data_IF_877035087113
#
_entry.id   IF_877035087113
#
_cell.length_a   1.000
_cell.length_b   1.000
_cell.length_c   1.000
_cell.angle_alpha   90.00
_cell.angle_beta   90.00
_cell.angle_gamma   90.00
#
_symmetry.space_group_name_H-M   'P 1'
#
loop_
_entity.id
_entity.type
_entity.pdbx_description
1 polymer ?
#
# COMPACT_ATOMS: atom_id res chain seq x y z
N UNK A 1 13.12 7.60 2.30
CA UNK A 1 13.84 7.52 0.98
C UNK A 1 14.12 8.63 0.65
N UNK A 2 15.38 8.99 0.22
CA UNK A 2 15.92 10.47 -1.16
C UNK A 2 16.83 10.13 -1.95
N UNK A 3 16.69 10.64 -3.25
CA UNK A 3 17.65 10.90 -3.96
C UNK A 3 18.24 12.37 -4.42
N UNK A 4 18.00 13.32 -2.84
CA UNK A 4 18.71 14.80 -2.73
C UNK A 4 17.75 15.66 -4.09
N UNK A 5 16.40 14.85 -4.25
CA UNK A 5 15.25 16.06 -5.56
C UNK A 5 13.91 15.81 -4.43
N UNK A 6 13.85 14.47 -4.45
CA UNK A 6 12.49 14.00 -3.74
C UNK A 6 12.55 13.24 -2.00
N UNK A 7 11.66 13.59 -1.69
CA UNK A 7 11.65 12.61 -0.28
C UNK A 7 10.30 11.74 -0.58
N UNK A 8 10.49 10.79 -0.18
CA UNK A 8 9.54 9.29 0.04
C UNK A 8 9.59 8.61 1.69
N UNK A 9 8.33 8.74 1.92
CA UNK A 9 7.92 7.71 3.49
C UNK A 9 7.23 6.94 3.07
N UNK A 10 7.20 5.48 3.49
CA UNK A 10 6.77 4.21 3.19
C UNK A 10 6.15 4.30 4.95
N UNK A 11 5.42 3.89 5.09
CA UNK A 11 5.10 3.32 6.08
C UNK A 11 4.42 1.70 6.53
N UNK A 12 5.12 1.15 7.10
CA UNK A 12 4.86 -0.42 7.30
C UNK A 12 3.35 -0.83 7.62
N UNK A 13 3.28 -0.46 8.89
CA UNK A 13 2.47 -0.30 9.99
C UNK A 13 0.89 0.30 9.48
N UNK A 14 0.86 0.40 7.95
CA UNK A 14 -0.78 0.35 7.13
C UNK A 14 -0.37 0.72 5.97
N UNK A 15 0.47 -0.08 5.57
CA UNK A 15 0.61 -0.46 4.12
C UNK A 15 0.65 0.09 2.96
N UNK A 16 1.33 1.81 3.45
CA UNK A 16 1.24 2.85 2.56
C UNK A 16 2.30 3.21 2.44
N UNK A 17 2.33 4.18 1.01
CA UNK A 17 3.44 5.28 0.80
C UNK A 17 2.71 6.49 1.46
N UNK A 18 3.16 6.99 2.18
CA UNK A 18 2.85 7.88 2.84
C UNK A 18 3.34 9.37 2.20
N UNK A 19 4.40 9.63 1.97
CA UNK A 19 5.25 11.35 1.47
C UNK A 19 5.24 10.73 0.38
N UNK A 20 5.46 11.72 -0.76
CA UNK A 20 5.79 11.74 -2.04
C UNK A 20 6.22 13.31 -2.51
N UNK A 21 7.21 13.82 -2.05
CA UNK A 21 7.91 15.51 -2.21
C UNK A 21 8.67 15.74 -2.43
N UNK A 22 8.95 17.10 -3.39
CA UNK A 22 9.82 17.73 -3.59
C UNK A 22 11.08 17.72 -2.21
N UNK A 23 12.20 17.35 -2.47
CA UNK A 23 12.93 17.95 -0.93
C UNK A 23 12.83 19.31 -0.32
N UNK A 24 12.29 19.32 0.97
CA UNK A 24 11.75 20.64 1.20
C UNK A 24 10.97 21.30 1.17
N UNK A 25 9.28 20.78 0.03
CA UNK A 25 8.66 20.86 -0.30
C UNK A 25 7.50 20.20 0.28
N UNK A 26 5.93 20.47 -0.06
CA UNK A 26 4.59 20.01 0.11
C UNK A 26 4.50 19.13 -0.07
N UNK A 27 4.03 17.63 0.45
CA UNK A 27 3.22 16.51 0.31
C UNK A 27 2.21 16.89 -0.55
N UNK A 28 2.41 15.75 -2.25
CA UNK A 28 1.53 15.50 -3.01
C UNK A 28 0.61 15.16 -2.72
N UNK A 29 0.31 13.61 -1.92
CA UNK A 29 0.00 12.89 -1.36
C UNK A 29 -0.82 13.64 -0.50
N UNK A 30 -2.23 13.13 -0.36
CA UNK A 30 -3.41 13.79 0.20
C UNK A 30 -3.26 12.72 1.97
N UNK A 31 -3.21 13.77 3.04
CA UNK A 31 -2.82 12.72 4.46
C UNK A 31 -3.67 13.28 5.39
N UNK A 32 -4.23 12.46 5.95
CA UNK A 32 -5.11 12.25 7.41
C UNK A 32 -4.31 13.39 8.49
N UNK A 33 -4.05 14.30 8.92
CA UNK A 33 -3.35 14.76 10.09
C UNK A 33 -3.54 14.09 11.12
N UNK A 34 -5.15 13.92 11.40
CA UNK A 34 -5.84 13.47 12.56
C UNK A 34 -5.07 11.95 13.03
N UNK A 35 -4.67 11.23 11.89
CA UNK A 35 -4.41 9.82 12.08
C UNK A 35 -2.67 9.93 12.40
N UNK A 36 -2.02 10.56 12.46
CA UNK A 36 -0.69 10.85 13.01
C UNK A 36 0.16 9.87 13.90
N UNK A 37 0.92 8.95 13.59
CA UNK A 37 1.42 8.01 14.34
C UNK A 37 0.27 6.76 14.59
N UNK A 38 -0.61 6.96 13.88
CA UNK A 38 -2.03 5.45 13.96
C UNK A 38 -1.36 4.27 13.30
N UNK A 39 -2.36 3.07 13.98
CA UNK A 39 -1.76 2.29 13.55
C UNK A 39 -2.75 1.41 12.72
N UNK A 40 -2.70 0.97 11.97
CA UNK A 40 -3.52 0.15 10.94
C UNK A 40 -4.43 -1.16 12.09
N UNK A 41 -5.42 -1.54 11.96
CA UNK A 41 -5.99 -1.98 12.93
C UNK A 41 -7.19 -2.57 12.03
N UNK A 42 -7.13 -3.92 11.82
CA UNK A 42 -8.04 -4.66 11.48
C UNK A 42 -8.96 -4.96 11.84
N UNK A 43 -9.72 -4.82 13.33
CA UNK A 43 -10.57 -5.07 14.06
C UNK A 43 -11.28 -3.55 14.32
N UNK A 44 -10.96 -2.54 13.45
CA UNK A 44 -11.52 -1.42 13.39
C UNK A 44 -13.03 -1.71 12.70
N UNK A 45 -14.13 -1.09 12.99
CA UNK A 45 -15.84 -1.02 12.75
C UNK A 45 -15.58 -0.38 11.43
N UNK A 46 -14.73 0.54 11.42
CA UNK A 46 -14.86 1.21 10.07
C UNK A 46 -13.88 1.76 9.84
N UNK A 47 -13.67 1.59 7.96
CA UNK A 47 -12.23 1.70 7.36
C UNK A 47 -11.81 3.43 7.79
N UNK A 48 -10.73 3.09 7.75
CA UNK A 48 -9.72 4.71 8.49
C UNK A 48 -9.06 4.87 7.03
N UNK A 49 -9.23 6.10 6.16
CA UNK A 49 -8.69 6.67 5.39
C UNK A 49 -7.35 7.46 5.97
N UNK A 50 -6.30 6.82 6.10
CA UNK A 50 -4.75 7.66 6.13
C UNK A 50 -4.32 8.24 5.57
N UNK A 51 -4.78 8.55 3.66
CA UNK A 51 -4.32 9.10 2.75
C UNK A 51 -3.51 8.16 1.90
N UNK A 52 -2.22 9.09 1.38
CA UNK A 52 -1.21 8.22 1.05
C UNK A 52 -1.45 7.14 -0.48
N UNK A 53 -0.33 6.72 -1.31
CA UNK A 53 -0.65 5.92 -1.78
C UNK A 53 -0.70 4.19 -1.38
N UNK A 54 -1.68 3.67 -1.94
CA UNK A 54 -2.17 2.17 -1.44
C UNK A 54 -2.53 1.22 -2.45
N UNK A 55 -2.84 0.34 -2.70
CA UNK A 55 -3.37 -0.83 -3.83
C UNK A 55 -4.22 -1.94 -3.39
N UNK A 56 -5.69 -1.74 -4.08
CA UNK A 56 -6.27 -2.28 -3.89
C UNK A 56 -6.76 -3.57 -5.03
N UNK A 57 -7.23 -4.71 -4.54
CA UNK A 57 -7.93 -5.42 -5.89
C UNK A 57 -9.04 -4.86 -6.86
N UNK A 58 -9.19 -4.81 -7.95
CA UNK A 58 -10.01 -4.29 -8.96
C UNK A 58 -10.28 -5.68 -9.74
N UNK A 59 -11.67 -5.39 -10.55
CA UNK A 59 -12.70 -3.75 -9.60
C UNK A 59 -13.83 -4.32 -8.45
N UNK A 60 -13.64 -3.24 -7.73
CA UNK A 60 -14.36 -3.40 -6.41
C UNK A 60 -15.73 -4.19 -6.34
N UNK A 61 -16.39 -4.12 -7.81
CA UNK A 61 -17.70 -4.48 -7.94
C UNK A 61 -17.70 -6.38 -7.26
N UNK A 62 -16.57 -6.98 -8.01
CA UNK A 62 -16.01 -8.03 -7.74
C UNK A 62 -15.80 -8.70 -5.95
N UNK A 63 -15.98 -7.49 -5.37
CA UNK A 63 -15.70 -7.70 -4.07
C UNK A 63 -16.64 -8.50 -2.52
N UNK A 64 -18.02 -8.59 -3.26
CA UNK A 64 -18.85 -8.83 -2.71
C UNK A 64 -19.36 -10.28 -2.86
N UNK A 65 -18.44 -10.90 -4.27
CA UNK A 65 -18.79 -12.11 -4.30
C UNK A 65 -17.62 -13.18 -3.89
N UNK A 66 -16.36 -11.96 -3.71
CA UNK A 66 -15.18 -12.85 -3.31
C UNK A 66 -15.21 -12.68 -1.38
N UNK A 67 -15.57 -11.83 -1.14
CA UNK A 67 -15.68 -11.43 0.61
C UNK A 67 -16.66 -11.36 1.32
N UNK A 68 -17.93 -11.68 0.56
CA UNK A 68 -19.04 -11.40 1.20
C UNK A 68 -19.29 -10.10 1.64
N UNK A 69 -18.80 -9.30 0.80
CA UNK A 69 -18.79 -7.62 1.65
C UNK A 69 -18.32 -7.05 -0.07
N UNK A 70 -19.31 -5.66 -0.37
CA UNK A 70 -18.81 -4.29 -1.28
C UNK A 70 -17.24 -3.40 -0.06
N UNK A 71 -17.54 -3.67 0.83
CA UNK A 71 -17.10 -2.47 1.53
C UNK A 71 -17.05 -3.16 2.90
N UNK A 72 -15.98 -2.54 4.06
CA UNK A 72 -13.98 -1.86 3.54
C UNK A 72 -13.93 -2.60 2.23
N UNK A 73 -12.27 -2.11 2.15
CA UNK A 73 -11.26 -3.09 1.10
C UNK A 73 -11.00 -4.09 2.12
N UNK A 74 -10.56 -5.26 1.26
CA UNK A 74 -9.83 -6.50 2.18
C UNK A 74 -8.95 -6.92 2.95
N UNK A 75 -8.67 -6.87 4.17
CA UNK A 75 -8.03 -6.76 4.95
C UNK A 75 -6.56 -6.78 4.68
N UNK A 76 -6.22 -7.91 3.69
CA UNK A 76 -4.90 -7.82 3.45
C UNK A 76 -4.36 -7.07 2.90
N UNK A 77 -5.39 -6.12 2.04
CA UNK A 77 -5.13 -5.11 1.06
C UNK A 77 -4.70 -3.62 1.81
N UNK A 78 -5.38 -3.55 3.02
CA UNK A 78 -5.23 -2.26 3.45
C UNK A 78 -5.90 -2.11 4.78
N UNK A 79 -5.52 -3.28 6.05
CA UNK A 79 -5.95 -2.69 7.32
C UNK A 79 -5.07 -3.59 8.24
N UNK A 80 -3.88 -4.15 7.18
CA UNK A 80 -3.16 -5.07 7.93
C UNK A 80 -1.78 -4.20 7.85
N UNK A 81 -0.84 -4.13 8.92
CA UNK A 81 1.04 -3.84 8.39
C UNK A 81 1.05 -4.68 7.20
N UNK A 82 1.94 -3.94 6.75
CA UNK A 82 2.79 -5.14 5.81
C UNK A 82 4.31 -5.30 6.58
N UNK A 83 5.03 -6.41 5.93
CA UNK A 83 6.87 -6.21 6.19
C UNK A 83 7.30 -5.26 5.37
N UNK A 84 8.54 -4.39 5.76
CA UNK A 84 9.31 -3.87 4.93
C UNK A 84 10.53 -4.22 4.69
N UNK A 85 10.67 -4.81 3.45
CA UNK A 85 12.55 -5.11 2.96
C UNK A 85 13.40 -3.95 2.71
N UNK A 86 14.51 -3.50 3.07
CA UNK A 86 15.46 -2.64 2.80
C UNK A 86 16.45 -3.41 1.45
N UNK A 87 16.37 -2.79 0.69
CA UNK A 87 17.67 -3.44 0.09
C UNK A 87 18.40 -1.83 -0.78
N UNK A 88 19.37 -2.20 -1.66
CA UNK A 88 20.70 -0.66 -2.05
C UNK A 88 19.74 -0.06 -2.41
N UNK A 89 19.25 -0.45 -3.65
CA UNK A 89 18.53 0.31 -4.40
C UNK A 89 16.73 1.15 -4.48
N UNK A 90 16.21 -0.34 -4.02
CA UNK A 90 14.66 -0.10 -3.35
C UNK A 90 14.60 -0.34 -2.29
N UNK A 91 13.07 -0.08 -1.24
CA UNK A 91 12.44 -1.18 -0.49
C UNK A 91 11.53 -1.91 -1.39
N UNK A 92 11.23 -2.85 -0.25
CA UNK A 92 10.04 -3.51 -0.79
C UNK A 92 8.92 -3.83 0.46
N UNK A 93 7.66 -3.57 0.22
CA UNK A 93 6.52 -3.21 0.83
C UNK A 93 5.82 -4.44 0.43
N UNK A 94 5.61 -5.37 1.29
CA UNK A 94 4.79 -7.45 1.17
C UNK A 94 3.97 -6.90 2.21
N UNK A 95 2.74 -6.74 1.63
CA UNK A 95 1.79 -7.22 2.41
C UNK A 95 1.22 -8.60 3.39
N UNK A 96 0.35 -8.47 4.52
CA UNK A 96 -0.16 -9.69 4.95
C UNK A 96 -1.20 -10.39 3.71
N UNK A 97 -1.12 -11.50 3.51
CA UNK A 97 -1.74 -12.20 2.84
C UNK A 97 -3.57 -12.31 3.06
N UNK A 98 -4.40 -12.07 2.00
CA UNK A 98 -5.88 -11.75 2.53
C UNK A 98 -6.42 -12.61 2.38
N UNK A 99 -6.74 -13.23 3.51
CA UNK A 99 -7.43 -15.00 3.49
C UNK A 99 -8.62 -14.67 2.53
N UNK A 100 -9.31 -14.17 1.99
CA UNK A 100 -10.41 -14.51 0.78
C UNK A 100 -10.21 -13.84 -0.43
N UNK A 101 -8.68 -13.79 -1.16
CA UNK A 101 -8.22 -13.89 -2.02
C UNK A 101 -7.47 -14.67 -2.27
N UNK A 102 -5.89 -14.91 -1.45
CA UNK A 102 -5.49 -16.06 -1.16
C UNK A 102 -4.10 -15.10 -1.90
N UNK A 103 -3.90 -13.94 -1.77
CA UNK A 103 -3.28 -12.80 -2.51
C UNK A 103 -2.64 -12.20 -1.46
N UNK A 104 -0.94 -12.30 -1.52
CA UNK A 104 -0.35 -10.79 -1.21
C UNK A 104 0.32 -9.80 -2.07
N UNK A 105 0.28 -8.67 -1.38
CA UNK A 105 0.79 -7.69 -2.53
C UNK A 105 2.31 -7.26 -2.63
N UNK A 106 2.87 -7.40 -3.07
CA UNK A 106 4.32 -7.02 -3.08
C UNK A 106 4.47 -5.87 -4.19
N UNK A 107 5.01 -4.46 -3.51
CA UNK A 107 5.31 -3.48 -3.84
C UNK A 107 6.78 -2.62 -3.96
N UNK A 108 7.32 -2.95 -4.97
CA UNK A 108 8.95 -2.47 -5.22
C UNK A 108 8.63 -1.17 -5.44
N UNK A 109 9.23 0.09 -4.52
CA UNK A 109 9.61 1.01 -4.27
C UNK A 109 10.81 1.53 -4.54
N UNK A 110 11.20 2.31 -5.81
CA UNK A 110 12.59 2.75 -5.88
C UNK A 110 12.04 4.32 -6.39
N UNK A 111 13.63 4.50 -6.21
CA UNK A 111 13.97 6.13 -6.92
C UNK A 111 14.66 6.57 -8.42
N UNK A 112 14.37 6.88 -8.90
CA UNK A 112 15.34 7.47 -10.51
C UNK A 112 16.54 8.14 -9.50
N UNK A 113 17.58 7.98 -10.10
CA UNK A 113 18.60 8.62 -9.41
C UNK A 113 19.55 9.97 -9.65
N UNK A 114 18.62 10.26 -10.77
CA UNK A 114 18.36 11.89 -11.16
C UNK A 114 17.59 12.60 -11.69
N UNK A 115 16.66 11.91 -11.67
CA UNK A 115 15.28 12.64 -12.10
C UNK A 115 14.42 12.63 -10.86
N UNK A 116 13.18 13.68 -10.13
CA UNK A 116 12.69 13.63 -9.09
C UNK A 116 11.16 12.65 -9.70
N UNK A 117 11.54 11.57 -9.70
CA UNK A 117 11.10 10.20 -9.97
C UNK A 117 10.49 9.05 -8.83
N UNK A 118 9.66 8.37 -8.39
CA UNK A 118 9.79 7.33 -7.78
C UNK A 118 8.66 6.51 -8.56
N UNK A 119 8.96 5.48 -8.38
CA UNK A 119 8.78 4.24 -9.47
C UNK A 119 8.04 3.19 -8.35
N UNK A 120 7.31 2.18 -8.76
CA UNK A 120 6.31 1.46 -7.62
C UNK A 120 6.12 0.26 -8.76
N UNK A 121 6.79 -0.78 -8.77
CA UNK A 121 6.22 -1.65 -9.01
C UNK A 121 5.47 -2.34 -8.74
N UNK A 122 4.18 -2.86 -8.85
CA UNK A 122 3.07 -3.49 -8.00
C UNK A 122 2.62 -4.95 -8.39
N UNK A 123 3.21 -5.96 -7.91
CA UNK A 123 2.79 -7.48 -8.21
C UNK A 123 1.59 -7.92 -7.19
N UNK A 124 0.56 -8.65 -7.73
CA UNK A 124 -0.11 -9.37 -6.69
C UNK A 124 0.05 -10.74 -7.00
N UNK A 125 0.54 -11.58 -6.04
CA UNK A 125 1.30 -12.66 -6.21
C UNK A 125 0.02 -13.39 -5.31
N UNK A 126 -0.72 -14.95 -5.83
CA UNK A 126 -1.40 -15.85 -5.62
C UNK A 126 -0.69 -17.08 -4.86
N UNK A 127 -0.89 -17.07 -3.82
CA UNK A 127 -0.31 -18.28 -2.54
C UNK A 127 -1.25 -19.32 -2.83
N UNK A 128 -2.87 -19.16 -2.92
CA UNK A 128 -3.75 -20.48 -2.86
C UNK A 128 -4.83 -19.73 -3.49
N UNK A 129 -6.17 -21.29 -3.88
CA UNK A 129 -7.43 -20.85 -4.54
C UNK A 129 -6.96 -21.15 -5.77
N UNK A 130 -8.34 -20.64 -6.39
CA UNK A 130 -8.22 -20.18 -7.92
C UNK A 130 -7.83 -18.88 -8.54
N UNK A 131 -7.28 -18.91 -9.50
CA UNK A 131 -7.08 -17.64 -10.05
C UNK A 131 -8.43 -16.74 -10.39
N UNK A 132 -8.02 -15.26 -9.84
CA UNK A 132 -8.61 -14.13 -9.66
C UNK A 132 -7.97 -13.02 -10.61
N UNK A 133 -9.19 -12.10 -11.41
CA UNK A 133 -8.61 -11.16 -12.22
C UNK A 133 -8.62 -9.92 -10.60
N UNK A 134 -7.45 -9.20 -10.92
CA UNK A 134 -7.27 -8.14 -9.91
C UNK A 134 -6.79 -7.22 -10.47
N UNK A 135 -6.80 -6.58 -11.57
CA UNK A 135 -6.28 -5.43 -12.15
C UNK A 135 -7.19 -4.61 -13.36
#
# INVERSE_FOLDING_TARGET
>A
MSNGKIEVIVVPEINRIMVFRFCGGENVFWENMKLLGQKADSEAKDWINFGGDKSWPAPQSAWISITGRGWPPPKGFDSMPATLEIRKDYVQLISAIDPSYGIRVIRTISLNKSKPVMIVDTVYEKLWGEPLDVS
#
